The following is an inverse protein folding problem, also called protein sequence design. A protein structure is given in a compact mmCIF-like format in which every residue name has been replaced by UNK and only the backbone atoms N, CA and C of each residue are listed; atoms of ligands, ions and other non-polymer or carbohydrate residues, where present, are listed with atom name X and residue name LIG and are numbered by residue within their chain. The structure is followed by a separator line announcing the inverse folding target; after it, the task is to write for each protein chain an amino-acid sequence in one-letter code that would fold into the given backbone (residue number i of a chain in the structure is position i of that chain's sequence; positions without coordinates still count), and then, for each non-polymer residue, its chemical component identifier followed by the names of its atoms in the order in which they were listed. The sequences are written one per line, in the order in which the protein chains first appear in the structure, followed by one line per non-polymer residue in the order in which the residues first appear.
data_IF_673151556145
#
_entry.id   IF_673151556145
#
_cell.length_a   1.000
_cell.length_b   1.000
_cell.length_c   1.000
_cell.angle_alpha   90.00
_cell.angle_beta   90.00
_cell.angle_gamma   90.00
#
_symmetry.space_group_name_H-M   'P 1'
#
loop_
_entity.id
_entity.type
_entity.pdbx_description
1 polymer ?
#
# COMPACT_ATOMS: atom_id res chain seq x y z
N UNK A 1 -1.53 -30.77 -36.82
CA UNK A 1 -2.06 -29.55 -37.50
C UNK A 1 -0.84 -29.01 -37.67
N UNK A 2 -0.50 -28.27 -38.85
CA UNK A 2 0.75 -28.20 -38.92
C UNK A 2 1.09 -26.56 -39.26
N UNK A 3 1.67 -25.81 -38.41
CA UNK A 3 2.25 -24.38 -37.74
C UNK A 3 2.42 -24.27 -39.10
N UNK A 4 1.82 -22.74 -39.92
CA UNK A 4 2.25 -22.03 -40.88
C UNK A 4 2.97 -20.77 -40.53
N UNK A 5 4.68 -21.61 -40.75
CA UNK A 5 5.57 -20.66 -40.61
C UNK A 5 5.95 -19.69 -41.13
N UNK A 6 5.13 -19.37 -42.22
CA UNK A 6 5.31 -18.32 -42.99
C UNK A 6 4.39 -17.22 -42.86
N UNK A 7 3.84 -17.48 -41.69
CA UNK A 7 2.15 -16.05 -41.35
C UNK A 7 3.31 -16.03 -40.26
N UNK A 8 4.24 -16.82 -39.63
CA UNK A 8 4.52 -16.91 -38.32
C UNK A 8 5.82 -15.37 -38.34
N UNK A 9 6.30 -16.37 -39.89
CA UNK A 9 7.71 -15.30 -40.18
C UNK A 9 6.80 -13.79 -40.38
N UNK A 10 6.26 -13.44 -41.13
CA UNK A 10 5.98 -12.31 -41.49
C UNK A 10 5.44 -11.66 -40.13
N UNK A 11 4.93 -12.11 -38.88
CA UNK A 11 4.44 -11.42 -37.84
C UNK A 11 5.48 -11.01 -36.91
N UNK A 12 6.97 -11.70 -36.84
CA UNK A 12 8.04 -11.66 -36.49
C UNK A 12 8.96 -10.19 -37.00
N UNK A 13 9.01 -10.21 -38.63
CA UNK A 13 9.46 -9.18 -38.84
C UNK A 13 8.48 -8.36 -39.32
N UNK A 14 7.04 -8.19 -38.97
CA UNK A 14 6.43 -6.89 -38.54
C UNK A 14 6.84 -6.58 -36.83
N UNK A 15 7.65 -7.34 -36.17
CA UNK A 15 7.58 -6.59 -34.81
C UNK A 15 7.08 -7.08 -33.83
N UNK A 16 6.12 -7.85 -34.00
CA UNK A 16 5.12 -8.66 -33.26
C UNK A 16 5.56 -9.51 -32.37
N UNK A 17 5.34 -9.16 -31.06
CA UNK A 17 5.91 -10.21 -29.64
C UNK A 17 6.14 -11.87 -30.00
N UNK A 18 7.11 -12.56 -29.59
CA UNK A 18 7.47 -14.30 -29.95
C UNK A 18 5.80 -14.36 -29.25
N UNK A 19 5.54 -13.86 -28.02
CA UNK A 19 4.82 -14.67 -27.12
C UNK A 19 3.53 -14.70 -27.52
N UNK A 20 2.71 -13.69 -28.50
CA UNK A 20 1.37 -13.72 -29.17
C UNK A 20 1.07 -14.25 -30.34
N UNK A 21 2.50 -14.24 -31.20
CA UNK A 21 2.74 -15.32 -32.23
C UNK A 21 2.42 -16.93 -31.87
N UNK A 22 3.13 -17.28 -31.03
CA UNK A 22 3.31 -18.15 -30.14
C UNK A 22 1.84 -18.82 -30.02
N UNK A 23 0.81 -18.04 -28.84
CA UNK A 23 -0.16 -17.98 -28.80
C UNK A 23 -1.40 -18.02 -30.19
N UNK A 24 -1.51 -17.62 -31.15
CA UNK A 24 -1.82 -16.89 -32.37
C UNK A 24 -1.80 -18.34 -33.28
N UNK A 25 -0.54 -18.80 -32.68
CA UNK A 25 -0.41 -20.10 -33.84
C UNK A 25 -0.38 -21.68 -33.24
N UNK A 26 -1.04 -21.67 -31.78
CA UNK A 26 -1.20 -22.43 -31.07
C UNK A 26 1.11 -23.63 -30.68
N UNK A 27 1.69 -22.29 -30.62
CA UNK A 27 3.06 -22.99 -30.54
C UNK A 27 3.67 -22.45 -29.72
N UNK A 28 4.85 -22.97 -29.31
CA UNK A 28 5.48 -22.56 -27.81
C UNK A 28 6.36 -21.33 -28.16
N UNK A 29 6.58 -19.82 -27.29
CA UNK A 29 7.54 -18.90 -27.96
C UNK A 29 8.52 -19.29 -28.11
N UNK A 30 9.54 -20.06 -27.19
CA UNK A 30 10.85 -20.78 -27.51
C UNK A 30 11.45 -21.18 -28.79
N UNK A 31 10.13 -21.77 -29.15
CA UNK A 31 9.99 -22.49 -30.81
C UNK A 31 10.37 -22.00 -31.85
N UNK A 32 9.39 -20.42 -31.59
CA UNK A 32 9.61 -19.28 -32.65
C UNK A 32 10.85 -18.72 -32.17
N UNK A 33 11.16 -18.81 -31.24
CA UNK A 33 12.79 -17.99 -31.33
C UNK A 33 14.05 -18.56 -31.63
N UNK A 34 14.15 -20.38 -31.92
CA UNK A 34 14.78 -20.88 -32.05
C UNK A 34 14.70 -21.20 -33.49
N UNK A 35 13.77 -20.99 -34.53
CA UNK A 35 13.27 -20.98 -35.92
C UNK A 35 13.82 -20.08 -36.16
N UNK A 36 13.38 -18.55 -35.54
CA UNK A 36 14.09 -17.32 -36.60
C UNK A 36 15.80 -17.27 -36.04
N UNK A 37 16.47 -17.65 -35.00
CA UNK A 37 17.71 -17.83 -34.75
C UNK A 37 18.23 -18.91 -35.86
N UNK A 38 17.37 -19.86 -36.23
CA UNK A 38 18.28 -21.03 -36.81
C UNK A 38 17.83 -20.44 -39.31
N UNK A 39 16.63 -19.85 -39.03
CA UNK A 39 16.33 -19.47 -40.61
C UNK A 39 16.92 -17.68 -40.81
N UNK A 40 17.51 -17.26 -39.61
CA UNK A 40 17.90 -16.06 -39.85
C UNK A 40 16.89 -14.49 -40.03
N UNK A 41 15.88 -14.93 -39.70
CA UNK A 41 14.56 -14.21 -39.41
C UNK A 41 15.45 -12.42 -38.83
N UNK A 42 15.27 -11.63 -39.74
CA UNK A 42 14.94 -10.02 -39.18
C UNK A 42 13.72 -9.48 -38.54
N UNK A 43 14.46 -9.32 -37.13
CA UNK A 43 13.21 -8.71 -36.54
C UNK A 43 13.11 -7.24 -37.14
N UNK A 44 12.27 -7.33 -37.15
CA UNK A 44 11.32 -5.62 -37.70
C UNK A 44 11.63 -4.84 -36.45
N UNK A 45 11.28 -3.53 -36.76
CA UNK A 45 11.36 -2.51 -35.24
C UNK A 45 10.08 -2.46 -34.50
N UNK A 46 10.54 -3.38 -33.53
CA UNK A 46 9.88 -3.64 -32.71
C UNK A 46 8.94 -2.36 -32.06
N UNK A 47 7.51 -2.23 -33.06
CA UNK A 47 6.62 -1.47 -32.17
C UNK A 47 6.48 -2.04 -30.91
N UNK A 48 6.98 -1.18 -29.27
CA UNK A 48 6.69 -1.22 -28.44
C UNK A 48 4.87 -1.39 -28.39
N UNK A 49 4.32 -2.69 -28.03
CA UNK A 49 3.09 -2.19 -27.69
C UNK A 49 3.06 -2.02 -25.91
N UNK A 50 3.17 -0.68 -25.85
CA UNK A 50 3.23 0.13 -24.83
C UNK A 50 1.73 -0.15 -24.46
N UNK A 51 0.64 -1.10 -23.53
CA UNK A 51 -0.60 -1.28 -23.36
C UNK A 51 -0.81 -2.30 -22.21
N UNK A 52 0.24 -2.65 -21.69
CA UNK A 52 0.21 -3.99 -20.78
C UNK A 52 1.13 -3.51 -19.62
N UNK A 53 1.87 -2.78 -19.58
CA UNK A 53 2.86 -2.35 -18.73
C UNK A 53 2.90 -1.04 -17.81
N UNK A 54 1.73 -0.67 -17.79
CA UNK A 54 1.31 0.79 -16.84
C UNK A 54 1.83 0.26 -15.47
N UNK A 55 0.90 -0.57 -15.00
CA UNK A 55 1.15 -1.08 -13.60
C UNK A 55 2.70 -1.95 -13.25
N UNK A 56 3.17 -2.66 -14.42
CA UNK A 56 4.45 -3.41 -14.03
C UNK A 56 5.52 -2.44 -14.38
N UNK A 57 5.31 -1.13 -14.98
CA UNK A 57 5.92 -0.18 -15.42
C UNK A 57 6.58 0.53 -13.82
N UNK A 58 5.28 1.28 -13.39
CA UNK A 58 4.82 2.02 -12.00
C UNK A 58 5.53 1.28 -10.54
N UNK A 59 5.24 -0.40 -10.98
CA UNK A 59 5.95 -0.96 -9.62
C UNK A 59 7.30 -0.94 -9.70
N UNK A 60 8.16 -1.23 -10.84
CA UNK A 60 9.54 -1.33 -11.43
C UNK A 60 10.33 0.31 -10.80
N UNK A 61 9.49 1.44 -11.18
CA UNK A 61 9.73 2.45 -10.96
C UNK A 61 9.94 3.09 -9.41
N UNK A 62 8.49 2.71 -8.92
CA UNK A 62 8.88 2.53 -6.99
C UNK A 62 10.24 1.93 -6.64
N UNK A 63 10.36 0.78 -6.87
CA UNK A 63 11.54 0.46 -6.25
C UNK A 63 12.65 0.79 -6.51
N UNK A 64 12.97 1.31 -8.15
CA UNK A 64 14.07 1.89 -8.11
C UNK A 64 14.22 3.63 -7.23
N UNK A 65 12.61 4.16 -6.81
CA UNK A 65 12.70 5.36 -5.98
C UNK A 65 12.89 4.88 -4.89
N UNK A 66 12.82 3.92 -4.14
CA UNK A 66 13.49 3.80 -2.67
C UNK A 66 14.06 2.78 -2.75
N UNK A 67 15.07 2.35 -3.48
CA UNK A 67 16.43 1.85 -3.28
C UNK A 67 17.22 3.32 -3.54
N UNK A 68 16.81 4.24 -4.31
CA UNK A 68 17.22 5.61 -3.47
C UNK A 68 17.19 6.39 -2.57
N UNK A 69 15.82 6.02 -1.72
CA UNK A 69 15.80 6.57 -0.29
C UNK A 69 16.87 5.88 0.77
N UNK A 70 16.93 4.53 0.19
CA UNK A 70 17.43 3.54 0.91
C UNK A 70 19.35 3.67 0.96
N UNK A 71 19.75 4.38 0.18
CA UNK A 71 20.89 4.45 -0.30
C UNK A 71 21.10 5.64 0.43
N UNK A 72 20.11 7.10 0.14
CA UNK A 72 20.36 7.79 1.44
C UNK A 72 19.99 8.51 2.88
N UNK A 73 19.61 7.07 3.44
CA UNK A 73 19.35 6.83 4.76
C UNK A 73 20.82 6.03 4.99
N UNK A 74 21.16 4.85 4.34
CA UNK A 74 22.77 4.26 4.42
C UNK A 74 23.61 5.17 4.58
N UNK A 75 23.67 6.35 3.62
CA UNK A 75 24.57 7.33 3.07
C UNK A 75 24.86 8.43 4.36
N UNK A 76 23.82 8.61 5.12
CA UNK A 76 22.98 9.52 6.23
C UNK A 76 23.43 8.90 7.57
N UNK A 77 23.58 7.27 7.75
CA UNK A 77 24.21 7.05 8.88
C UNK A 77 25.46 6.65 8.98
N UNK A 78 26.03 6.55 8.13
CA UNK A 78 27.77 6.05 7.57
C UNK A 78 28.35 7.65 7.92
N UNK A 79 27.65 8.84 7.34
CA UNK A 79 28.36 9.80 7.46
C UNK A 79 29.29 10.45 8.64
N UNK A 80 29.99 10.60 9.00
CA UNK A 80 31.21 10.99 10.22
C UNK A 80 31.03 12.30 10.29
N UNK A 81 30.37 13.50 9.29
CA UNK A 81 30.09 14.64 9.71
C UNK A 81 28.54 14.64 9.91
N UNK A 82 28.38 14.57 11.19
CA UNK A 82 26.69 14.83 11.69
C UNK A 82 25.89 14.97 11.32
N UNK A 83 26.58 16.99 10.87
CA UNK A 83 25.54 17.69 10.47
C UNK A 83 24.73 17.34 8.67
N UNK A 84 26.00 16.66 8.26
CA UNK A 84 25.99 16.50 6.68
C UNK A 84 25.08 15.21 6.59
N UNK A 85 24.89 14.10 7.67
CA UNK A 85 24.50 13.16 7.71
C UNK A 85 22.84 13.57 8.15
N UNK A 86 22.65 14.38 8.96
CA UNK A 86 21.53 14.18 9.32
C UNK A 86 20.77 15.35 8.15
N UNK A 87 20.96 16.05 7.37
CA UNK A 87 20.78 16.38 6.11
C UNK A 87 20.08 15.28 5.48
N UNK A 88 21.21 14.47 4.91
CA UNK A 88 20.95 13.68 4.12
C UNK A 88 19.80 12.72 4.65
N UNK A 89 19.48 12.42 5.87
CA UNK A 89 18.63 11.90 6.81
C UNK A 89 17.22 11.75 6.93
N UNK A 90 17.24 13.81 6.86
CA UNK A 90 16.12 14.54 6.60
C UNK A 90 15.47 14.56 5.11
N UNK A 91 16.34 14.71 4.25
CA UNK A 91 15.93 14.49 2.59
C UNK A 91 15.34 13.20 2.59
N UNK A 92 16.05 11.80 2.93
CA UNK A 92 15.68 10.46 2.88
C UNK A 92 14.33 11.06 3.29
N UNK A 93 14.21 11.05 4.82
CA UNK A 93 12.32 11.04 5.25
C UNK A 93 11.58 11.80 4.43
N UNK A 94 11.55 12.84 4.16
CA UNK A 94 10.61 13.71 3.45
C UNK A 94 10.20 12.97 1.78
N UNK A 95 11.72 12.40 1.07
CA UNK A 95 11.71 11.71 0.04
C UNK A 95 10.12 10.36 0.21
N UNK A 96 10.91 9.59 1.53
CA UNK A 96 10.01 8.53 1.91
C UNK A 96 8.68 8.93 2.19
N UNK A 97 8.18 9.94 2.97
CA UNK A 97 7.12 10.51 2.91
C UNK A 97 5.89 10.73 1.52
N UNK A 98 6.73 11.73 0.86
CA UNK A 98 6.37 11.96 -0.62
C UNK A 98 5.86 10.54 -1.30
N UNK A 99 7.29 9.78 -1.42
CA UNK A 99 7.00 8.11 -2.50
C UNK A 99 5.55 7.50 -1.54
N UNK A 100 5.53 7.57 -0.71
CA UNK A 100 4.64 6.61 0.44
C UNK A 100 2.79 6.96 -0.14
N UNK A 101 3.06 8.29 0.17
CA UNK A 101 1.29 9.16 -0.58
C UNK A 101 1.25 8.58 -1.78
N UNK A 102 1.89 9.17 -2.71
CA UNK A 102 2.23 8.57 -4.41
C UNK A 102 1.71 7.41 -4.39
N UNK A 103 2.33 6.40 -3.68
CA UNK A 103 2.03 4.91 -3.83
C UNK A 103 0.58 4.45 -3.13
N UNK A 104 0.07 5.57 -2.59
CA UNK A 104 -1.09 5.58 -2.03
C UNK A 104 -1.74 5.56 -2.94
N UNK A 105 -2.04 7.29 -3.86
CA UNK A 105 -2.52 7.61 -4.58
C UNK A 105 -2.81 6.86 -5.58
N UNK A 106 -1.65 6.25 -6.13
CA UNK A 106 -1.61 5.47 -8.00
C UNK A 106 -2.48 3.77 -7.12
N UNK A 107 -2.27 3.36 -5.96
CA UNK A 107 -2.89 2.51 -5.95
C UNK A 107 -4.47 2.62 -5.57
N UNK A 108 -4.64 3.71 -5.40
CA UNK A 108 -6.49 3.94 -5.26
C UNK A 108 -6.72 4.75 -7.01
N UNK A 109 -6.11 5.25 -7.75
CA UNK A 109 -6.38 5.33 -8.82
C UNK A 109 -6.43 4.09 -9.63
N UNK A 110 -5.49 2.79 -9.27
CA UNK A 110 -5.91 1.22 -9.98
C UNK A 110 -6.59 0.89 -9.94
N UNK A 111 -7.10 1.05 -8.02
CA UNK A 111 -8.54 0.01 -8.22
C UNK A 111 -8.06 -0.81 -6.81
N UNK A 112 -6.91 -1.28 -6.86
CA UNK A 112 -5.94 -2.05 -5.79
C UNK A 112 -6.25 -2.38 -4.34
N UNK A 113 -7.00 -0.55 -3.69
CA UNK A 113 -7.00 -0.55 -2.97
C UNK A 113 -8.51 0.49 -2.91
N UNK A 114 -9.31 0.10 -2.42
CA UNK A 114 -10.42 0.36 -2.24
C UNK A 114 -10.88 2.05 -1.29
N UNK A 115 -11.29 2.77 -2.10
CA UNK A 115 -11.04 4.11 -0.70
C UNK A 115 -12.50 3.62 0.48
N UNK A 116 -11.90 3.12 1.00
CA UNK A 116 -12.61 3.23 2.25
C UNK A 116 -13.40 4.38 2.47
N UNK A 117 -14.18 4.97 2.10
CA UNK A 117 -15.57 6.20 2.20
C UNK A 117 -14.92 6.76 3.88
N UNK A 118 -14.79 7.93 4.45
CA UNK A 118 -14.92 8.32 5.90
C UNK A 118 -16.31 7.82 6.23
N UNK A 119 -16.99 7.53 5.41
CA UNK A 119 -18.30 7.11 5.76
C UNK A 119 -18.05 5.79 6.36
N UNK A 120 -17.54 4.52 5.76
CA UNK A 120 -17.11 3.46 5.60
C UNK A 120 -16.42 3.33 7.25
N UNK A 121 -15.33 3.68 7.62
CA UNK A 121 -14.62 4.37 8.54
C UNK A 121 -15.21 4.71 9.88
N UNK A 122 -16.48 5.62 9.50
CA UNK A 122 -17.36 5.84 10.83
C UNK A 122 -18.27 4.92 11.13
N UNK A 123 -18.95 4.11 9.98
CA UNK A 123 -19.69 3.05 10.72
C UNK A 123 -18.88 1.67 11.21
N UNK A 124 -17.74 1.86 10.81
CA UNK A 124 -16.90 0.60 11.57
C UNK A 124 -16.68 0.70 12.44
N UNK A 125 -16.26 2.55 12.93
CA UNK A 125 -15.86 2.75 14.26
C UNK A 125 -16.74 2.94 15.31
N UNK A 126 -18.42 2.89 14.72
CA UNK A 126 -20.00 3.11 15.44
C UNK A 126 -20.24 1.49 15.78
N UNK A 127 -19.84 0.84 14.73
CA UNK A 127 -19.71 -0.61 14.88
C UNK A 127 -18.94 -1.16 15.90
N UNK A 128 -17.83 -1.08 15.92
CA UNK A 128 -17.11 -0.94 17.16
C UNK A 128 -17.41 -0.84 18.48
N UNK A 129 -17.71 0.51 18.30
CA UNK A 129 -18.17 0.90 19.89
C UNK A 129 -19.53 -0.02 19.98
N UNK A 130 -20.29 0.13 19.73
CA UNK A 130 -21.68 -0.94 19.93
C UNK A 130 -21.56 -2.17 20.15
N UNK A 131 -20.32 -2.46 19.71
CA UNK A 131 -19.58 -4.05 20.42
C UNK A 131 -19.32 -4.13 21.31
N UNK A 132 -18.30 -3.18 22.24
CA UNK A 132 -17.74 -3.05 22.94
C UNK A 132 -18.77 -2.28 24.43
N UNK A 133 -19.55 -1.62 23.56
CA UNK A 133 -20.96 -1.31 24.67
C UNK A 133 -22.12 -2.39 25.13
N UNK A 134 -22.00 -3.64 24.36
CA UNK A 134 -22.70 -5.05 24.23
C UNK A 134 -21.80 -5.72 25.46
N UNK A 135 -20.46 -6.36 24.90
CA UNK A 135 -19.65 -6.41 25.94
C UNK A 135 -19.26 -6.02 27.23
N UNK A 136 -19.64 -4.61 27.07
CA UNK A 136 -19.23 -3.86 28.58
C UNK A 136 -20.94 -3.97 29.42
N UNK A 137 -21.99 -4.13 28.54
CA UNK A 137 -23.20 -3.89 29.48
C UNK A 137 -23.17 -5.48 30.29
N UNK A 138 -23.80 -4.92 31.71
CA UNK A 138 -24.06 -6.27 32.39
C UNK A 138 -25.18 -6.99 32.22
N UNK A 139 -24.88 -8.32 32.58
CA UNK A 139 -26.00 -9.40 31.81
C UNK A 139 -26.54 -9.56 32.82
N UNK A 140 -27.36 -8.75 32.99
CA UNK A 140 -28.42 -9.07 34.77
C UNK A 140 -29.19 -10.27 34.39
N UNK A 141 -28.52 -11.31 35.35
CA UNK A 141 -29.28 -11.94 36.02
C UNK A 141 -29.38 -11.66 37.57
N UNK A 142 -30.88 -11.86 37.12
CA UNK A 142 -32.00 -11.47 38.02
C UNK A 142 -32.06 -13.08 39.07
N UNK A 143 -31.36 -13.05 40.64
CA UNK A 143 -32.05 -13.53 41.61
C UNK A 143 -31.62 -13.62 43.13
N UNK A 144 -32.48 -13.11 43.84
CA UNK A 144 -32.28 -12.71 45.36
C UNK A 144 -31.17 -14.05 46.17
N UNK A 145 -30.92 -12.93 47.20
CA UNK A 145 -31.02 -13.07 48.69
C UNK A 145 -30.80 -12.09 49.46
N UNK A 146 -31.95 -12.38 50.16
CA UNK A 146 -32.13 -11.57 51.79
C UNK A 146 -30.61 -11.38 52.36
N UNK A 147 -30.69 -10.39 53.46
CA UNK A 147 -30.31 -10.56 54.48
C UNK A 147 -29.01 -9.30 55.09
N UNK A 148 -29.35 -8.23 55.06
CA UNK A 148 -30.03 -7.62 56.31
C UNK A 148 -29.18 -6.69 57.14
N UNK A 149 -29.56 -5.19 57.67
CA UNK A 149 -29.16 -4.12 58.30
C UNK A 149 -28.05 -3.21 58.06
N UNK A 150 -27.22 -2.22 58.74
CA UNK A 150 -28.50 -1.28 59.14
C UNK A 150 -27.61 -0.05 58.69
N UNK A 151 -28.84 0.86 58.93
CA UNK A 151 -28.59 2.48 59.01
C UNK A 151 -27.26 3.04 59.50
N UNK A 152 -26.21 3.60 58.95
CA UNK A 152 -26.24 5.78 59.50
C UNK A 152 -25.28 6.20 57.51
N UNK A 153 -25.94 7.15 57.81
CA UNK A 153 -25.93 8.56 57.94
C UNK A 153 -25.13 9.28 58.40
N UNK A 154 -24.47 10.23 57.56
CA UNK A 154 -24.37 11.45 58.21
C UNK A 154 -23.83 12.53 56.83
N UNK A 155 -24.84 13.58 57.01
CA UNK A 155 -24.46 14.51 55.89
C UNK A 155 -23.73 15.86 56.08
N UNK A 156 -23.36 16.48 55.13
CA UNK A 156 -22.56 17.79 55.17
C UNK A 156 -21.16 17.73 54.17
N UNK A 157 -20.73 18.98 53.22
CA UNK A 157 -21.57 20.54 53.64
C UNK A 157 -20.80 21.11 52.92
N UNK A 158 -21.36 21.86 51.94
CA UNK A 158 -20.93 23.58 51.86
C UNK A 158 -19.16 24.29 51.48
N UNK A 159 -18.70 24.38 50.15
CA UNK A 159 -18.60 25.35 49.91
C UNK A 159 -17.47 26.56 50.45
N UNK A 160 -16.30 26.86 49.90
CA UNK A 160 -15.75 28.18 49.44
C UNK A 160 -14.42 28.29 48.45
N UNK A 161 -14.18 28.82 47.36
CA UNK A 161 -14.04 30.29 47.42
C UNK A 161 -13.30 31.37 48.08
N UNK A 162 -11.94 31.86 47.02
CA UNK A 162 -11.68 32.70 47.26
C UNK A 162 -10.27 32.83 47.18
N UNK A 163 -9.03 33.56 46.24
CA UNK A 163 -8.63 34.54 46.35
C UNK A 163 -7.42 34.63 47.49
N UNK A 164 -6.20 34.76 46.96
CA UNK A 164 -5.28 36.00 47.46
C UNK A 164 -4.04 35.26 47.17
N UNK A 165 -3.60 36.14 45.97
CA UNK A 165 -2.72 37.67 46.21
C UNK A 165 -1.01 37.40 45.73
N UNK A 166 -0.38 37.82 44.77
CA UNK A 166 0.29 39.40 44.95
C UNK A 166 1.89 38.68 45.40
N UNK A 167 2.90 39.16 44.81
CA UNK A 167 4.20 39.54 45.21
C UNK A 167 4.91 38.57 45.72
N UNK A 168 6.03 38.76 44.79
CA UNK A 168 7.52 38.86 44.61
C UNK A 168 8.01 39.27 43.62
#
# INVERSE_FOLDING_TARGET
MAIDWQAVRKGFEAGVAEDELAKGFGCNAGTVRRRAKKERWKTGERRKAGKKTAALGAAADHRSLLNGVKRRLVKGLENEDVKKGLEELKVAKTALEVLSDYMKEEKLALGLVEKVSEEQERKDAEALAVKMAQATAPSGTDEALERGEEVRGCTGGKKERQDRDSQT
#
